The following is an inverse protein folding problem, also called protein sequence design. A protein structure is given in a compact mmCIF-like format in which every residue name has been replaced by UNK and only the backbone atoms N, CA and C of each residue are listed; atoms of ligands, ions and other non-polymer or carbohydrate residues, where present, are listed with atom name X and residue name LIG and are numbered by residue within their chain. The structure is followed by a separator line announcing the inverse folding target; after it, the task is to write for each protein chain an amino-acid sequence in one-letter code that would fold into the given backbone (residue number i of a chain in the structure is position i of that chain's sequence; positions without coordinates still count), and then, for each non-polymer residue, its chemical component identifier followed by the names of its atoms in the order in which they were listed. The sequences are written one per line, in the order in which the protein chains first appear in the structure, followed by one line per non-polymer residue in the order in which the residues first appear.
data_IF_275092099338
#
_entry.id   IF_275092099338
#
_cell.length_a   1.000
_cell.length_b   1.000
_cell.length_c   1.000
_cell.angle_alpha   90.00
_cell.angle_beta   90.00
_cell.angle_gamma   90.00
#
_symmetry.space_group_name_H-M   'P 1'
#
loop_
_entity.id
_entity.type
_entity.pdbx_description
1 polymer ?
#
# COMPACT_ATOMS: atom_id res chain seq x y z
N UNK A 1 19.81 6.19 23.75
CA UNK A 1 20.51 6.94 22.43
C UNK A 1 20.22 6.53 20.90
N UNK A 2 19.97 7.30 20.12
CA UNK A 2 20.15 6.72 18.65
C UNK A 2 21.10 5.52 18.12
N UNK A 3 20.52 4.71 17.42
CA UNK A 3 21.25 3.62 16.75
C UNK A 3 22.19 3.63 15.33
N UNK A 4 23.06 3.44 14.72
CA UNK A 4 23.20 3.56 13.19
C UNK A 4 21.83 2.52 12.96
N UNK A 5 21.66 2.90 11.67
CA UNK A 5 20.42 2.52 10.74
C UNK A 5 21.17 1.03 10.57
N UNK A 6 20.26 0.03 10.94
CA UNK A 6 20.43 -1.13 10.39
C UNK A 6 21.61 -1.45 11.38
N UNK A 7 21.88 -1.54 12.81
CA UNK A 7 22.08 -2.08 13.83
C UNK A 7 21.90 -3.80 13.99
N UNK A 8 22.83 -4.05 14.25
CA UNK A 8 22.15 -6.14 14.51
C UNK A 8 21.12 -6.47 14.96
N UNK A 9 21.71 -5.84 16.34
CA UNK A 9 20.63 -5.49 17.89
C UNK A 9 19.13 -5.24 16.65
N UNK A 10 19.05 -4.22 16.03
CA UNK A 10 17.70 -3.97 15.26
C UNK A 10 17.30 -5.31 14.16
N UNK A 11 18.59 -5.87 14.12
CA UNK A 11 17.83 -6.81 12.75
C UNK A 11 17.38 -7.80 13.51
N UNK A 12 18.37 -8.43 14.26
CA UNK A 12 18.15 -9.89 15.28
C UNK A 12 17.14 -9.26 15.93
N UNK A 13 16.25 -8.26 16.17
CA UNK A 13 14.99 -7.95 17.11
C UNK A 13 13.96 -8.04 16.26
N UNK A 14 14.04 -7.56 14.94
CA UNK A 14 12.86 -7.63 13.87
C UNK A 14 12.60 -9.09 13.63
N UNK A 15 14.17 -9.95 13.52
CA UNK A 15 13.92 -11.39 12.54
C UNK A 15 13.18 -12.12 13.66
N UNK A 16 13.89 -12.03 15.37
CA UNK A 16 12.94 -12.88 15.96
C UNK A 16 11.35 -12.90 16.23
N UNK A 17 11.08 -11.23 16.47
CA UNK A 17 9.70 -10.63 16.21
C UNK A 17 8.99 -11.45 15.24
N UNK A 18 9.34 -11.55 13.72
CA UNK A 18 8.97 -11.80 12.70
C UNK A 18 8.67 -13.38 12.91
N UNK A 19 10.22 -14.30 13.05
CA UNK A 19 10.14 -15.46 13.45
C UNK A 19 8.67 -15.83 14.80
N UNK A 20 8.53 -14.83 15.73
CA UNK A 20 7.53 -15.42 16.71
C UNK A 20 5.86 -15.14 15.92
N UNK A 21 5.44 -14.22 15.03
CA UNK A 21 4.35 -14.15 14.33
C UNK A 21 3.97 -15.00 13.41
N UNK A 22 5.31 -16.07 12.48
CA UNK A 22 5.09 -16.81 11.30
C UNK A 22 4.71 -18.57 12.55
N UNK A 23 5.27 -18.21 13.98
CA UNK A 23 4.85 -19.38 14.96
C UNK A 23 3.57 -19.35 15.27
N UNK A 24 3.10 -18.07 15.56
CA UNK A 24 1.79 -17.92 16.54
C UNK A 24 0.42 -18.45 15.83
N UNK A 25 -0.35 -19.03 16.42
CA UNK A 25 -1.38 -19.96 15.83
C UNK A 25 -2.33 -18.69 15.50
N UNK A 26 -2.64 -17.69 15.95
CA UNK A 26 -3.34 -16.86 15.55
C UNK A 26 -3.44 -15.70 14.84
N UNK A 27 -1.73 -15.19 14.61
CA UNK A 27 -0.87 -14.42 13.36
C UNK A 27 -1.39 -15.30 12.42
N UNK A 28 -1.23 -16.16 12.17
CA UNK A 28 -1.34 -17.72 11.34
C UNK A 28 -2.68 -17.39 10.11
N UNK A 29 -3.58 -16.64 10.92
CA UNK A 29 -5.01 -16.20 10.16
C UNK A 29 -4.79 -15.01 9.68
N UNK A 30 -4.13 -14.28 9.37
CA UNK A 30 -4.17 -13.01 9.20
C UNK A 30 -3.00 -12.77 8.19
N UNK A 31 -3.65 -12.72 6.83
CA UNK A 31 -2.06 -12.43 5.31
C UNK A 31 -1.43 -11.72 5.25
N UNK A 32 -2.37 -10.30 6.35
CA UNK A 32 -1.72 -9.28 6.20
C UNK A 32 -0.24 -8.99 7.33
N UNK A 33 -0.89 -9.89 8.55
CA UNK A 33 0.30 -10.01 9.50
C UNK A 33 1.51 -11.21 9.00
N UNK A 34 1.55 -12.49 7.83
CA UNK A 34 2.27 -13.18 7.64
C UNK A 34 2.97 -11.66 6.41
N UNK A 35 2.54 -11.32 5.79
CA UNK A 35 3.14 -10.47 4.76
C UNK A 35 4.10 -9.39 5.32
N UNK A 36 3.70 -9.17 6.95
CA UNK A 36 4.89 -8.11 7.56
C UNK A 36 6.20 -8.97 8.28
N UNK A 37 5.18 -10.13 8.49
CA UNK A 37 6.41 -10.99 9.02
C UNK A 37 7.27 -11.90 8.22
N UNK A 38 6.75 -11.71 6.66
CA UNK A 38 7.72 -12.19 5.64
C UNK A 38 8.88 -11.16 5.36
N UNK A 39 7.94 -10.04 5.20
CA UNK A 39 9.36 -8.72 4.93
C UNK A 39 10.25 -8.47 6.11
N UNK A 40 9.91 -9.12 7.30
CA UNK A 40 10.79 -8.22 8.83
C UNK A 40 11.76 -9.51 8.50
N UNK A 41 11.60 -10.86 8.25
CA UNK A 41 12.92 -11.88 8.03
C UNK A 41 13.93 -11.69 7.83
N UNK A 42 15.38 -11.90 8.47
CA UNK A 42 16.36 -11.51 8.09
C UNK A 42 16.92 -11.83 6.57
N UNK A 43 16.43 -12.19 6.09
CA UNK A 43 17.11 -12.58 4.69
C UNK A 43 16.70 -11.25 3.77
N UNK A 44 15.63 -10.65 3.73
CA UNK A 44 14.99 -9.43 3.30
C UNK A 44 15.76 -7.82 3.75
N UNK A 45 15.50 -8.27 5.24
CA UNK A 45 16.53 -6.98 6.14
C UNK A 45 17.80 -6.89 5.41
N UNK A 46 18.90 -8.03 5.45
CA UNK A 46 20.00 -8.31 4.85
C UNK A 46 20.17 -7.47 3.56
N UNK A 47 19.66 -7.74 2.77
CA UNK A 47 19.45 -7.22 1.58
C UNK A 47 18.91 -5.74 1.13
N UNK A 48 18.45 -5.08 2.01
CA UNK A 48 17.95 -3.72 2.36
C UNK A 48 19.15 -3.22 2.96
N UNK A 49 19.79 -3.74 3.91
CA UNK A 49 21.26 -3.54 4.67
C UNK A 49 22.43 -2.93 3.62
N UNK A 50 22.29 -4.24 2.86
CA UNK A 50 23.42 -3.89 2.01
C UNK A 50 22.91 -2.75 0.65
N UNK A 51 21.96 -3.01 0.52
CA UNK A 51 21.93 -1.67 -0.53
C UNK A 51 21.53 -0.40 0.00
N UNK A 52 21.33 0.04 1.28
CA UNK A 52 21.60 0.79 2.15
C UNK A 52 23.32 1.35 1.99
N UNK A 53 23.67 0.50 2.35
CA UNK A 53 25.60 0.35 2.53
C UNK A 53 25.74 0.79 1.25
N UNK A 54 25.80 0.17 0.09
CA UNK A 54 25.72 0.65 -1.01
C UNK A 54 25.28 2.40 -1.76
N UNK A 55 24.71 2.63 -0.93
CA UNK A 55 24.27 4.05 -1.25
C UNK A 55 24.83 5.04 -0.37
N UNK A 56 25.58 4.71 0.77
CA UNK A 56 26.38 5.83 2.12
C UNK A 56 27.03 5.05 1.90
N UNK A 57 28.67 4.46 0.88
CA UNK A 57 29.67 4.05 1.33
C UNK A 57 30.57 5.47 2.11
N UNK A 58 30.56 6.93 2.05
CA UNK A 58 31.16 7.60 2.37
C UNK A 58 30.53 8.53 4.14
N UNK A 59 29.85 7.85 4.39
CA UNK A 59 28.98 8.78 5.09
C UNK A 59 28.51 7.77 6.63
N UNK A 60 28.79 8.13 7.81
CA UNK A 60 27.65 7.39 9.03
C UNK A 60 26.95 8.33 9.39
N UNK A 61 25.95 7.04 9.44
CA UNK A 61 24.49 7.69 9.75
C UNK A 61 23.96 7.13 11.08
N UNK A 62 23.50 7.65 11.88
CA UNK A 62 22.89 7.86 13.54
C UNK A 62 21.34 7.52 13.20
N UNK A 63 20.55 7.45 13.98
CA UNK A 63 19.22 8.39 14.26
C UNK A 63 19.41 9.05 14.75
N UNK A 64 17.63 10.04 14.70
CA UNK A 64 17.83 11.46 14.53
C UNK A 64 17.49 11.45 16.58
N UNK A 65 16.86 10.25 16.54
CA UNK A 65 16.14 10.46 18.33
C UNK A 65 14.80 9.86 18.03
N UNK A 66 14.10 10.51 18.58
CA UNK A 66 12.64 10.39 18.69
C UNK A 66 11.65 10.46 17.30
N UNK A 67 10.95 9.32 16.78
CA UNK A 67 9.88 9.30 15.75
C UNK A 67 8.31 9.32 16.45
N UNK A 68 7.78 10.08 16.47
CA UNK A 68 6.44 10.01 16.34
C UNK A 68 5.55 9.47 15.30
N UNK A 69 5.23 8.48 15.48
CA UNK A 69 3.96 7.65 14.05
C UNK A 69 2.69 7.65 14.50
N UNK A 70 2.01 8.52 13.70
CA UNK A 70 0.51 8.22 13.55
C UNK A 70 0.05 7.53 12.15
N UNK A 71 -0.21 6.05 12.85
CA UNK A 71 -0.76 5.25 11.66
C UNK A 71 -2.27 5.38 11.00
N UNK A 72 -2.07 4.60 10.12
CA UNK A 72 -3.19 4.71 9.04
C UNK A 72 -4.34 3.93 9.87
N UNK A 73 -5.82 3.45 9.41
CA UNK A 73 -6.66 3.15 10.13
C UNK A 73 -7.18 1.69 9.13
N UNK A 74 -7.11 2.61 7.45
CA UNK A 74 -7.45 1.40 6.29
C UNK A 74 -6.70 0.17 6.22
N UNK A 75 -5.24 0.42 6.66
CA UNK A 75 -4.06 -0.90 6.88
C UNK A 75 -3.86 -0.60 8.07
N UNK A 76 -4.42 -1.55 8.85
CA UNK A 76 -4.02 -1.49 10.31
C UNK A 76 -2.54 -1.92 10.41
N UNK A 77 -2.26 -2.85 10.09
CA UNK A 77 -0.64 -3.35 9.92
C UNK A 77 0.09 -2.29 9.33
N UNK A 78 -0.05 -1.62 8.93
CA UNK A 78 0.99 -0.31 8.47
C UNK A 78 1.49 -0.14 9.40
N UNK A 79 1.02 0.29 10.88
CA UNK A 79 1.44 1.13 12.32
C UNK A 79 3.17 0.26 12.41
N UNK A 80 2.84 -1.21 12.17
CA UNK A 80 4.15 -2.27 12.74
C UNK A 80 5.35 -1.64 11.51
N UNK A 81 4.77 -1.89 9.60
CA UNK A 81 5.87 -1.58 8.93
C UNK A 81 6.32 -0.26 9.65
N UNK A 82 6.10 1.07 9.80
CA UNK A 82 6.30 2.82 10.15
C UNK A 82 7.19 2.30 11.50
N UNK A 83 6.87 1.63 12.27
CA UNK A 83 7.46 1.18 13.56
C UNK A 83 8.59 0.54 13.28
N UNK A 84 8.79 -0.90 11.90
CA UNK A 84 10.23 -1.31 11.83
C UNK A 84 11.19 -0.07 11.07
N UNK A 85 10.23 0.64 10.36
CA UNK A 85 11.53 1.27 9.74
C UNK A 85 12.16 2.67 10.53
N UNK A 86 11.33 3.16 11.72
CA UNK A 86 11.98 3.94 12.18
C UNK A 86 12.98 3.11 13.12
N UNK A 87 12.78 2.11 13.70
CA UNK A 87 14.23 1.39 14.63
C UNK A 87 14.90 1.09 13.02
N UNK A 88 14.65 0.06 12.02
CA UNK A 88 15.86 0.62 11.07
C UNK A 88 16.91 1.74 11.10
N UNK A 89 15.78 2.66 10.91
CA UNK A 89 16.43 4.38 10.41
C UNK A 89 17.20 3.94 11.94
N UNK A 90 17.29 3.46 13.05
CA UNK A 90 18.41 3.67 14.34
C UNK A 90 17.65 4.96 15.59
N UNK A 91 16.07 4.92 15.02
CA UNK A 91 15.52 5.81 16.31
C UNK A 91 14.99 5.02 17.13
N UNK A 92 13.99 5.53 18.34
CA UNK A 92 13.42 5.39 19.02
C UNK A 92 11.94 5.78 18.82
N UNK A 93 10.87 5.18 18.87
CA UNK A 93 9.51 5.20 18.64
C UNK A 93 8.25 5.73 19.31
N UNK A 94 7.85 6.23 18.74
CA UNK A 94 6.34 6.42 19.73
C UNK A 94 5.38 5.74 18.55
N UNK A 95 4.18 5.16 18.63
CA UNK A 95 3.93 4.94 17.63
C UNK A 95 2.15 4.88 18.10
N UNK A 96 1.46 5.41 17.63
CA UNK A 96 -0.36 5.73 17.59
C UNK A 96 -0.65 4.85 16.63
N UNK A 97 -1.46 3.94 17.23
CA UNK A 97 -2.07 2.75 16.84
C UNK A 97 -3.51 3.09 16.06
N UNK A 98 -4.40 2.76 15.29
CA UNK A 98 -5.62 3.21 15.20
C UNK A 98 -6.42 3.05 16.54
N UNK A 99 -7.37 3.86 17.05
CA UNK A 99 -8.49 3.75 17.73
C UNK A 99 -9.04 2.68 17.55
N UNK A 100 -10.15 2.67 16.79
CA UNK A 100 -10.91 1.21 16.22
C UNK A 100 -10.06 -0.20 16.33
N UNK A 101 -10.74 -1.14 17.33
CA UNK A 101 -10.10 -2.30 17.49
C UNK A 101 -10.12 -3.08 16.24
N UNK A 102 -9.05 -3.61 16.04
CA UNK A 102 -8.18 -4.44 14.92
C UNK A 102 -7.71 -6.03 15.74
N UNK A 103 -8.24 -7.11 15.23
CA UNK A 103 -7.54 -8.40 15.70
C UNK A 103 -6.20 -8.33 15.53
N UNK A 104 -6.16 -8.61 14.00
CA UNK A 104 -4.09 -8.56 13.52
C UNK A 104 -3.55 -6.95 14.40
N UNK A 105 -4.12 -6.45 14.71
CA UNK A 105 -3.04 -5.04 15.22
C UNK A 105 -2.92 -5.72 17.19
N UNK A 106 -4.03 -5.98 17.34
CA UNK A 106 -4.04 -6.46 18.78
C UNK A 106 -2.98 -8.08 19.16
N UNK A 107 -3.29 -8.80 18.03
CA UNK A 107 -2.07 -10.11 18.14
C UNK A 107 -0.59 -9.48 18.15
N UNK A 108 -0.22 -8.94 17.04
CA UNK A 108 0.84 -8.00 16.74
C UNK A 108 1.05 -7.52 17.83
N UNK A 109 0.51 -6.40 18.52
CA UNK A 109 1.19 -6.14 20.09
C UNK A 109 1.20 -7.01 21.10
N UNK A 110 0.64 -8.15 21.15
CA UNK A 110 0.56 -8.92 22.20
C UNK A 110 1.81 -9.89 21.89
N UNK A 111 2.27 -10.15 20.57
CA UNK A 111 3.49 -10.82 20.24
C UNK A 111 4.94 -9.99 20.61
N UNK A 112 4.88 -8.70 20.24
CA UNK A 112 5.30 -7.74 19.93
C UNK A 112 6.12 -7.30 21.59
N UNK A 113 5.09 -7.50 22.56
CA UNK A 113 4.90 -7.43 24.18
C UNK A 113 6.28 -8.23 24.57
N UNK A 114 5.77 -9.72 24.08
CA UNK A 114 6.46 -11.26 24.82
C UNK A 114 8.13 -10.76 23.94
N UNK A 115 8.47 -10.16 22.91
CA UNK A 115 9.30 -10.36 22.06
C UNK A 115 10.51 -8.75 22.80
N UNK A 116 9.57 -7.57 23.08
CA UNK A 116 10.74 -6.74 23.70
C UNK A 116 10.95 -7.25 24.98
N UNK A 117 9.94 -8.02 26.06
CA UNK A 117 10.18 -8.66 27.64
C UNK A 117 11.81 -9.60 27.41
N UNK A 118 12.14 -9.78 26.35
CA UNK A 118 13.48 -11.00 26.35
C UNK A 118 14.60 -9.78 26.78
N UNK A 119 15.33 -10.27 27.35
CA UNK A 119 16.63 -9.36 28.22
C UNK A 119 17.30 -8.95 26.87
N UNK A 120 17.55 -9.88 25.69
CA UNK A 120 18.50 -9.42 25.07
C UNK A 120 18.14 -8.31 23.97
N UNK A 121 16.73 -7.72 24.03
CA UNK A 121 16.24 -6.43 23.81
C UNK A 121 15.65 -5.83 24.56
N UNK A 122 16.75 -5.35 26.04
CA UNK A 122 15.99 -4.58 26.31
C UNK A 122 16.11 -2.94 26.13
N UNK A 123 17.33 -2.64 25.14
CA UNK A 123 17.36 -1.61 25.05
C UNK A 123 16.57 -1.64 23.40
N UNK A 124 16.05 -2.40 22.92
CA UNK A 124 14.45 -2.17 21.98
C UNK A 124 13.32 -1.72 22.81
N UNK A 125 13.66 -2.13 24.31
CA UNK A 125 12.24 -2.19 24.89
C UNK A 125 12.25 -0.61 25.14
N UNK A 126 13.37 -0.28 25.58
CA UNK A 126 13.36 1.22 26.01
C UNK A 126 13.38 2.10 24.62
N UNK A 127 13.59 1.91 23.72
CA UNK A 127 13.46 2.81 22.33
C UNK A 127 11.81 2.33 21.72
N UNK A 128 10.89 1.44 22.48
CA UNK A 128 9.27 1.39 22.35
C UNK A 128 8.42 1.71 22.70
N UNK A 129 7.49 3.25 22.25
CA UNK A 129 6.45 3.29 22.68
C UNK A 129 5.23 2.69 22.00
N UNK A 130 4.05 1.98 22.07
CA UNK A 130 2.89 1.62 21.03
C UNK A 130 1.50 2.11 21.92
N UNK A 131 1.28 3.56 21.57
CA UNK A 131 0.38 4.28 22.25
C UNK A 131 -1.32 4.24 21.04
N UNK A 132 -2.33 3.71 22.30
CA UNK A 132 -3.52 4.02 21.50
C UNK A 132 -4.51 5.21 22.20
N UNK A 133 -4.69 5.92 21.80
CA UNK A 133 -6.06 6.93 22.00
C UNK A 133 -6.54 7.88 20.89
N UNK A 134 -8.06 8.44 21.61
CA UNK A 134 -8.88 9.01 20.60
C UNK A 134 -8.29 9.94 20.42
N UNK A 135 -9.21 10.80 18.87
CA UNK A 135 -8.69 12.24 18.66
C UNK A 135 -8.53 12.94 19.91
N UNK A 136 -7.12 12.84 20.08
CA UNK A 136 -6.71 14.33 21.91
C UNK A 136 -5.63 15.03 20.90
N UNK A 137 -6.29 16.35 21.05
CA UNK A 137 -5.06 17.58 20.74
C UNK A 137 -4.08 17.67 21.72
N UNK A 138 -4.39 17.93 22.61
CA UNK A 138 -2.82 17.98 24.38
C UNK A 138 -2.06 16.81 24.09
N UNK A 139 -2.35 15.57 23.67
CA UNK A 139 -1.39 14.21 23.48
C UNK A 139 -1.03 13.94 22.23
N UNK A 140 -1.47 14.80 21.19
CA UNK A 140 -0.84 14.78 20.20
C UNK A 140 0.18 15.98 19.99
N UNK A 141 -0.43 17.01 20.69
CA UNK A 141 0.59 18.28 20.73
C UNK A 141 1.89 17.87 21.77
N UNK A 142 1.69 16.56 22.76
CA UNK A 142 2.80 16.57 23.71
C UNK A 142 3.75 15.95 23.11
N UNK A 143 2.94 14.85 21.98
CA UNK A 143 4.38 13.85 21.23
C UNK A 143 5.16 14.53 20.33
N UNK A 144 4.21 15.69 19.44
CA UNK A 144 4.56 16.52 18.68
C UNK A 144 6.00 17.58 18.80
N UNK A 145 5.74 18.05 19.94
CA UNK A 145 6.64 18.80 20.79
C UNK A 145 7.92 17.76 20.95
N UNK A 146 7.86 16.61 21.27
CA UNK A 146 8.96 15.61 21.90
C UNK A 146 9.37 14.81 21.18
N UNK A 147 8.98 15.16 19.60
CA UNK A 147 9.73 14.37 18.80
C UNK A 147 10.63 14.94 17.76
N UNK A 148 11.66 14.29 17.37
CA UNK A 148 12.84 14.79 16.11
C UNK A 148 12.43 14.63 14.61
N UNK A 149 11.32 13.85 14.83
CA UNK A 149 10.62 13.05 13.07
C UNK A 149 9.02 13.20 13.21
N UNK A 150 8.51 13.92 12.99
CA UNK A 150 6.98 13.08 12.87
C UNK A 150 6.22 12.36 11.43
N UNK A 151 6.05 11.09 11.50
CA UNK A 151 5.18 10.44 10.31
C UNK A 151 3.58 10.50 10.45
N UNK A 152 3.23 10.51 9.59
CA UNK A 152 1.74 11.05 9.68
C UNK A 152 1.28 10.11 8.24
N UNK A 153 0.88 9.38 8.24
CA UNK A 153 -0.20 8.16 7.39
C UNK A 153 -1.86 8.69 7.44
N UNK A 154 -2.39 9.70 6.31
CA UNK A 154 -3.89 9.49 6.26
C UNK A 154 -4.04 10.34 5.24
N UNK A 155 -5.56 10.13 5.23
CA UNK A 155 -5.74 11.39 4.43
C UNK A 155 -5.87 13.06 4.37
N UNK A 156 -5.59 14.20 3.82
CA UNK A 156 -5.38 15.54 3.90
C UNK A 156 -6.09 16.14 4.89
N UNK A 157 -6.85 15.73 5.33
CA UNK A 157 -7.98 16.51 6.64
C UNK A 157 -7.37 15.86 8.27
N UNK A 158 -6.71 14.32 8.03
CA UNK A 158 -6.05 13.74 9.22
C UNK A 158 -4.41 14.29 9.57
N UNK A 159 -4.14 15.29 8.16
CA UNK A 159 -2.49 15.31 7.80
C UNK A 159 -2.45 17.12 8.79
N UNK A 160 -3.90 17.65 7.84
CA UNK A 160 -4.07 19.07 8.75
C UNK A 160 -4.52 18.86 9.74
N UNK A 161 -5.32 18.41 10.57
CA UNK A 161 -5.45 18.50 11.98
C UNK A 161 -4.44 18.27 12.62
N UNK A 162 -3.03 17.16 12.17
CA UNK A 162 -2.03 16.90 12.86
C UNK A 162 -1.58 17.30 12.91
N UNK A 163 -1.02 18.62 12.01
CA UNK A 163 -0.44 20.22 11.60
C UNK A 163 -0.49 20.95 12.31
N UNK A 164 -1.60 21.45 12.97
CA UNK A 164 -2.28 22.18 14.00
C UNK A 164 -0.93 21.66 15.68
N UNK A 165 -0.57 20.77 15.55
CA UNK A 165 -0.15 20.47 16.31
C UNK A 165 1.69 20.80 16.33
N UNK A 166 2.22 21.76 17.04
CA UNK A 166 3.37 22.54 17.26
C UNK A 166 4.87 21.47 17.08
N UNK A 167 5.48 21.51 15.82
CA UNK A 167 6.84 20.82 15.78
C UNK A 167 8.22 21.82 15.91
N UNK A 168 9.17 21.25 17.23
CA UNK A 168 10.24 21.76 17.28
C UNK A 168 11.47 22.42 15.85
N UNK A 169 11.55 22.80 15.73
CA UNK A 169 12.29 24.09 14.13
C UNK A 169 13.04 22.99 13.66
N UNK A 170 13.68 21.95 14.42
CA UNK A 170 14.99 21.06 13.96
C UNK A 170 14.18 19.41 13.62
N UNK A 171 12.55 19.38 13.86
CA UNK A 171 12.12 18.35 13.70
C UNK A 171 11.69 18.49 11.85
N UNK A 172 11.76 17.10 11.38
CA UNK A 172 11.30 16.67 10.04
C UNK A 172 9.63 16.30 10.39
N UNK A 173 8.96 16.54 9.24
CA UNK A 173 7.43 15.94 9.06
C UNK A 173 7.76 15.09 8.06
N UNK A 174 7.26 13.74 7.58
CA UNK A 174 7.16 12.86 6.22
C UNK A 174 5.29 12.61 6.63
N UNK A 175 4.75 13.03 5.77
CA UNK A 175 3.36 12.71 5.30
C UNK A 175 3.29 11.57 4.18
N UNK A 176 2.31 10.35 4.64
CA UNK A 176 1.85 9.89 3.67
C UNK A 176 0.22 9.92 3.46
N UNK A 177 0.25 11.02 2.83
CA UNK A 177 -1.28 10.97 2.03
C UNK A 177 -2.05 10.03 1.38
N UNK A 178 -2.88 10.02 1.58
CA UNK A 178 -3.93 9.20 0.59
C UNK A 178 -3.30 9.67 -1.01
N UNK A 179 -3.64 8.74 -1.77
CA UNK A 179 -3.39 8.16 -3.39
C UNK A 179 -4.02 7.55 -3.72
N UNK A 180 -4.15 7.64 -5.66
CA UNK A 180 -5.07 7.18 -6.30
C UNK A 180 -4.43 6.35 -6.85
N UNK A 181 -4.52 4.97 -7.17
CA UNK A 181 -3.81 3.90 -8.07
C UNK A 181 -4.28 3.91 -9.10
N UNK A 182 -4.08 3.55 -10.08
CA UNK A 182 -4.71 2.80 -11.51
C UNK A 182 -3.55 1.77 -11.95
N UNK A 183 -4.05 1.41 -12.84
CA UNK A 183 -3.05 0.48 -13.48
C UNK A 183 -3.37 0.58 -14.77
N UNK A 184 -2.34 -0.04 -15.70
CA UNK A 184 -2.45 0.16 -17.20
C UNK A 184 -2.02 -1.13 -18.06
N UNK A 185 -2.65 -1.92 -18.62
CA UNK A 185 -2.25 -3.10 -19.02
C UNK A 185 -2.66 -2.77 -21.18
N UNK A 186 -1.27 -2.86 -21.63
CA UNK A 186 -1.32 -3.11 -22.52
C UNK A 186 -1.98 -4.56 -23.20
N UNK A 187 -3.27 -4.42 -24.40
CA UNK A 187 -4.19 -5.41 -24.15
C UNK A 187 -3.31 -6.55 -25.77
N UNK A 188 -2.70 -5.81 -26.00
CA UNK A 188 -2.05 -6.61 -27.02
C UNK A 188 -0.98 -7.79 -26.39
N UNK A 189 0.23 -7.14 -25.51
CA UNK A 189 1.28 -8.28 -25.10
C UNK A 189 0.11 -9.29 -24.26
N UNK A 190 -0.99 -8.51 -23.43
CA UNK A 190 -1.87 -9.62 -22.52
C UNK A 190 -2.55 -10.83 -23.53
N UNK A 191 -2.73 -10.09 -25.24
CA UNK A 191 -3.29 -10.98 -26.19
C UNK A 191 -2.30 -12.23 -26.73
N UNK A 192 -1.03 -11.80 -26.53
CA UNK A 192 -0.04 -12.52 -26.73
C UNK A 192 0.83 -13.39 -25.82
N UNK A 193 0.35 -13.10 -25.00
CA UNK A 193 1.14 -13.81 -23.94
C UNK A 193 0.41 -15.60 -23.51
N UNK A 194 0.99 -16.38 -22.79
CA UNK A 194 0.96 -18.01 -22.82
C UNK A 194 0.21 -17.77 -21.18
N UNK A 195 -0.49 -18.96 -21.17
CA UNK A 195 -0.94 -19.47 -20.18
C UNK A 195 -0.88 -19.29 -18.42
N UNK A 196 0.55 -19.74 -18.95
CA UNK A 196 1.67 -19.26 -17.61
C UNK A 196 1.57 -18.11 -16.91
N UNK A 197 2.23 -17.09 -17.80
CA UNK A 197 2.30 -15.55 -17.98
C UNK A 197 1.19 -15.06 -17.60
N UNK A 198 -0.14 -15.26 -18.29
CA UNK A 198 -1.69 -14.66 -17.85
C UNK A 198 -1.43 -15.22 -16.22
N UNK A 199 -1.63 -16.28 -15.84
CA UNK A 199 -1.66 -17.10 -14.94
C UNK A 199 -0.67 -16.20 -13.60
N UNK A 200 0.31 -15.66 -13.84
CA UNK A 200 1.23 -15.17 -13.27
C UNK A 200 0.77 -14.26 -12.58
N UNK A 201 0.44 -13.37 -13.74
CA UNK A 201 -0.37 -11.73 -14.24
C UNK A 201 -1.25 -11.47 -13.13
N UNK A 202 -2.53 -12.67 -13.09
CA UNK A 202 -3.52 -13.19 -12.16
C UNK A 202 -3.45 -13.00 -11.19
N UNK A 203 -2.05 -13.33 -10.72
CA UNK A 203 -2.04 -14.22 -8.87
C UNK A 203 -1.20 -13.11 -8.51
N UNK A 204 -0.71 -11.90 -9.41
CA UNK A 204 -0.13 -10.75 -9.26
C UNK A 204 -0.73 -9.39 -8.68
N UNK A 205 -1.77 -9.53 -9.66
CA UNK A 205 -2.94 -8.76 -9.85
C UNK A 205 -3.81 -9.01 -8.44
N UNK A 206 -4.10 -10.54 -8.05
CA UNK A 206 -4.97 -10.31 -6.75
C UNK A 206 -4.07 -10.07 -5.56
N UNK A 207 -2.77 -9.95 -5.08
CA UNK A 207 -2.25 -9.85 -4.59
C UNK A 207 -1.88 -8.40 -4.81
N UNK A 208 -1.51 -7.70 -4.96
CA UNK A 208 -1.85 -6.16 -5.18
C UNK A 208 -3.36 -5.63 -4.48
N UNK A 209 -4.61 -6.69 -5.22
CA UNK A 209 -5.96 -5.63 -4.77
C UNK A 209 -6.51 -6.61 -3.57
N UNK A 210 -6.61 -7.77 -4.03
CA UNK A 210 -7.76 -8.71 -2.52
C UNK A 210 -7.18 -8.66 -1.56
N UNK A 211 -5.79 -9.10 -1.65
CA UNK A 211 -5.32 -9.08 0.04
C UNK A 211 -5.54 -7.77 1.19
N UNK A 212 -5.50 -7.04 0.46
CA UNK A 212 -6.23 -5.80 1.82
C UNK A 212 -7.27 -5.41 1.44
N UNK A 213 -8.53 -5.91 0.71
CA UNK A 213 -9.47 -5.22 0.48
C UNK A 213 -9.85 -4.53 -0.41
N UNK A 214 -8.71 -4.03 -1.61
CA UNK A 214 -8.68 -2.68 -2.33
C UNK A 214 -8.09 -1.51 -1.71
N UNK A 215 -7.77 -1.69 -0.05
CA UNK A 215 -7.67 -0.57 0.92
C UNK A 215 -6.10 0.20 0.75
N UNK A 216 -5.41 -0.66 0.33
CA UNK A 216 -4.12 -0.38 -0.05
C UNK A 216 -3.94 0.76 -0.92
N UNK A 217 -3.01 1.70 -0.47
CA UNK A 217 -3.08 3.01 -1.42
C UNK A 217 -2.17 2.59 -3.14
N UNK A 218 -1.60 1.83 -3.19
CA UNK A 218 -1.20 1.15 -4.17
C UNK A 218 -1.97 -0.14 -4.89
N UNK A 219 -3.34 -0.09 -4.47
CA UNK A 219 -4.38 -1.13 -5.09
C UNK A 219 -4.97 -0.36 -6.04
N UNK A 220 -4.53 -0.97 -7.73
CA UNK A 220 -5.19 -0.26 -8.75
C UNK A 220 -6.80 -0.24 -8.33
N UNK A 221 -7.32 0.79 -8.71
CA UNK A 221 -9.26 0.69 -8.72
C UNK A 221 -9.65 0.83 -10.22
N UNK A 222 -8.95 1.60 -10.72
CA UNK A 222 -9.11 1.74 -12.35
C UNK A 222 -8.00 1.29 -13.11
N UNK A 223 -8.33 0.19 -14.45
CA UNK A 223 -7.52 -0.40 -15.65
C UNK A 223 -7.84 0.57 -16.74
N UNK A 224 -6.71 0.99 -16.93
CA UNK A 224 -6.64 1.71 -18.11
C UNK A 224 -6.40 0.54 -19.39
N UNK A 225 -7.09 0.39 -20.42
CA UNK A 225 -6.41 -0.15 -21.37
C UNK A 225 -5.46 -0.08 -22.32
N UNK A 226 -4.77 -0.26 -23.03
CA UNK A 226 -3.43 0.42 -23.81
C UNK A 226 -3.83 -0.84 -24.80
N UNK A 227 -5.18 -0.39 -25.97
CA UNK A 227 -5.74 -1.04 -27.61
C UNK A 227 -4.64 -0.93 -28.72
N UNK A 228 -3.66 0.02 -28.41
CA UNK A 228 -2.88 0.27 -30.05
C UNK A 228 -2.70 -1.04 -30.58
N UNK A 229 -3.23 -0.76 -32.09
CA UNK A 229 -3.35 -1.53 -33.21
C UNK A 229 -4.04 -2.85 -32.91
N UNK A 230 -5.51 -2.97 -32.38
CA UNK A 230 -6.30 -3.68 -32.34
C UNK A 230 -7.44 -2.76 -32.45
N UNK A 231 -8.55 -3.72 -32.97
CA UNK A 231 -9.87 -3.64 -33.38
C UNK A 231 -10.86 -3.79 -31.49
N UNK A 232 -11.76 -3.12 -31.87
CA UNK A 232 -12.91 -2.99 -30.91
C UNK A 232 -13.31 -4.44 -30.46
N UNK A 233 -13.48 -5.62 -31.41
CA UNK A 233 -13.92 -6.48 -31.10
C UNK A 233 -12.52 -7.47 -30.57
N UNK A 234 -11.36 -7.40 -30.64
CA UNK A 234 -10.44 -7.64 -30.40
C UNK A 234 -9.94 -7.44 -28.75
N UNK A 235 -10.14 -6.36 -28.79
CA UNK A 235 -9.81 -5.60 -27.21
C UNK A 235 -10.80 -6.02 -26.40
N UNK A 236 -11.82 -5.80 -26.84
CA UNK A 236 -13.26 -6.52 -26.08
C UNK A 236 -12.70 -8.45 -25.44
N UNK A 237 -12.33 -8.82 -26.31
CA UNK A 237 -12.10 -9.94 -26.17
C UNK A 237 -11.13 -10.12 -25.24
N UNK A 238 -10.01 -9.52 -24.91
CA UNK A 238 -9.08 -9.67 -24.23
C UNK A 238 -9.59 -9.24 -23.18
N UNK A 239 -10.37 -8.08 -22.84
CA UNK A 239 -10.44 -7.69 -21.70
C UNK A 239 -11.83 -8.55 -20.67
N UNK A 240 -12.33 -9.21 -21.35
CA UNK A 240 -12.96 -10.51 -21.18
C UNK A 240 -12.12 -11.95 -20.33
N UNK A 241 -11.21 -12.07 -21.42
CA UNK A 241 -10.41 -13.06 -20.79
C UNK A 241 -9.59 -12.88 -19.82
N UNK A 242 -9.36 -11.49 -19.34
CA UNK A 242 -8.17 -10.67 -18.47
C UNK A 242 -9.13 -11.04 -17.13
N UNK A 243 -10.31 -10.70 -17.07
CA UNK A 243 -11.18 -10.82 -15.83
C UNK A 243 -11.98 -12.22 -15.64
N UNK A 244 -12.36 -12.61 -16.48
CA UNK A 244 -12.24 -14.54 -16.23
C UNK A 244 -11.01 -15.22 -15.94
N UNK A 245 -9.58 -14.80 -16.28
CA UNK A 245 -8.75 -14.93 -15.62
C UNK A 245 -8.49 -14.49 -13.72
N UNK A 246 -8.68 -13.05 -13.43
CA UNK A 246 -8.50 -12.86 -12.54
C UNK A 246 -10.00 -13.70 -11.52
N UNK A 247 -10.94 -13.83 -12.00
CA UNK A 247 -12.32 -14.16 -11.31
C UNK A 247 -11.60 -15.80 -10.81
N UNK A 248 -10.99 -16.59 -12.16
CA UNK A 248 -10.29 -17.61 -11.57
C UNK A 248 -9.58 -17.66 -10.35
N UNK A 249 -8.37 -16.96 -9.85
CA UNK A 249 -7.48 -16.52 -9.14
C UNK A 249 -8.29 -16.11 -7.93
N UNK A 250 -9.41 -14.94 -8.07
CA UNK A 250 -10.27 -14.78 -6.83
C UNK A 250 -11.20 -15.50 -6.06
N UNK A 251 -11.15 -16.64 -6.45
CA UNK A 251 -12.07 -18.10 -6.24
C UNK A 251 -11.23 -18.41 -4.61
N UNK A 252 -10.08 -18.11 -4.13
CA UNK A 252 -9.15 -18.17 -3.03
C UNK A 252 -9.22 -17.01 -1.85
N UNK A 253 -9.97 -16.06 -2.64
CA UNK A 253 -10.42 -14.73 -1.64
C UNK A 253 -11.53 -14.72 -0.38
N UNK A 254 -11.07 -14.96 0.65
CA UNK A 254 -13.04 -14.93 2.10
C UNK A 254 -12.98 -13.51 1.87
N UNK A 255 -14.40 -13.31 0.74
CA UNK A 255 -15.13 -12.96 1.11
C UNK A 255 -16.98 -13.07 1.66
N UNK A 256 -16.80 -12.38 2.73
CA UNK A 256 -17.75 -12.35 3.66
C UNK A 256 -18.68 -11.85 3.05
N UNK A 257 -20.57 -12.07 3.61
CA UNK A 257 -20.97 -11.61 3.14
C UNK A 257 -21.69 -10.04 3.42
N UNK A 258 -20.84 -9.56 4.56
CA UNK A 258 -20.96 -7.97 4.79
C UNK A 258 -20.46 -7.72 3.46
N UNK A 259 -19.48 -8.15 2.96
CA UNK A 259 -18.53 -7.38 1.75
C UNK A 259 -18.89 -7.19 0.58
N UNK A 260 -19.80 -8.41 0.32
CA UNK A 260 -20.50 -8.32 -0.81
C UNK A 260 -21.81 -7.69 -0.72
N UNK A 261 -22.21 -7.18 0.24
CA UNK A 261 -23.41 -6.30 0.82
C UNK A 261 -23.06 -4.75 0.23
N UNK A 262 -21.92 -4.37 0.79
CA UNK A 262 -21.13 -3.25 0.95
C UNK A 262 -20.30 -2.91 -0.21
N UNK A 263 -19.69 -3.74 -1.58
CA UNK A 263 -19.48 -4.05 -2.74
C UNK A 263 -20.47 -3.35 -3.47
N UNK A 264 -21.83 -4.05 -2.87
CA UNK A 264 -22.82 -3.61 -4.38
C UNK A 264 -23.26 -2.73 -3.89
N UNK A 265 -23.70 -1.86 -2.55
CA UNK A 265 -24.11 -0.72 -2.52
C UNK A 265 -23.50 0.66 -2.91
N UNK A 266 -21.87 -0.10 -2.91
CA UNK A 266 -20.90 0.94 -3.29
C UNK A 266 -21.04 1.13 -5.06
N UNK A 267 -20.95 -0.29 -5.50
CA UNK A 267 -21.61 -0.30 -7.36
C UNK A 267 -23.15 0.93 -7.70
N UNK A 268 -24.18 0.79 -6.49
CA UNK A 268 -25.20 1.08 -7.13
C UNK A 268 -25.36 3.05 -6.47
N UNK A 269 -23.61 3.62 -5.45
CA UNK A 269 -23.52 4.84 -5.23
C UNK A 269 -23.04 5.41 -6.95
N UNK A 270 -22.14 4.77 -7.04
CA UNK A 270 -21.34 5.13 -8.54
C UNK A 270 -21.72 4.76 -9.72
N UNK A 271 -22.69 4.24 -10.18
CA UNK A 271 -23.75 3.85 -11.04
C UNK A 271 -24.76 5.07 -11.10
N UNK A 272 -24.88 5.53 -10.10
CA UNK A 272 -26.16 6.41 -9.78
C UNK A 272 -25.39 7.77 -9.99
N UNK A 273 -24.36 8.29 -9.38
CA UNK A 273 -23.50 9.40 -9.35
C UNK A 273 -22.33 9.66 -10.41
N UNK A 274 -22.44 8.23 -11.05
CA UNK A 274 -21.28 8.28 -12.43
C UNK A 274 -21.95 8.21 -13.56
N UNK A 275 -22.45 8.96 -14.16
CA UNK A 275 -23.53 8.94 -15.88
C UNK A 275 -22.64 8.24 -16.75
N UNK A 276 -21.35 8.46 -16.67
CA UNK A 276 -20.08 8.31 -17.33
C UNK A 276 -19.70 6.68 -17.69
N UNK A 277 -20.39 5.86 -16.59
CA UNK A 277 -20.24 4.17 -16.50
C UNK A 277 -21.35 3.86 -17.26
N UNK A 278 -21.44 3.37 -18.40
CA UNK A 278 -21.95 2.90 -19.50
C UNK A 278 -22.25 1.40 -19.54
N UNK A 279 -21.64 0.26 -18.70
CA UNK A 279 -22.00 -0.91 -18.43
C UNK A 279 -20.88 -1.70 -17.12
N UNK A 280 -21.71 -2.24 -17.01
CA UNK A 280 -21.41 -3.32 -15.38
C UNK A 280 -21.17 -4.66 -15.62
N UNK A 281 -20.46 -5.23 -15.53
CA UNK A 281 -20.28 -7.13 -15.77
C UNK A 281 -19.81 -7.81 -14.33
N UNK A 282 -20.41 -8.87 -14.06
CA UNK A 282 -20.79 -9.49 -12.90
C UNK A 282 -19.84 -11.06 -13.08
N UNK A 283 -18.84 -11.14 -12.46
CA UNK A 283 -18.34 -12.25 -12.34
C UNK A 283 -18.41 -12.97 -10.96
N UNK A 284 -19.89 -13.59 -11.09
CA UNK A 284 -20.46 -14.06 -9.88
C UNK A 284 -20.34 -12.81 -8.54
N UNK A 285 -20.18 -12.83 -7.47
CA UNK A 285 -19.69 -11.87 -6.03
C UNK A 285 -18.38 -11.73 -6.11
N UNK A 286 -17.51 -12.26 -6.58
CA UNK A 286 -15.80 -11.98 -6.88
C UNK A 286 -15.31 -10.95 -7.16
N UNK A 287 -16.01 -10.37 -8.69
CA UNK A 287 -15.51 -9.50 -9.15
C UNK A 287 -16.73 -8.66 -9.95
N UNK A 288 -16.87 -7.55 -9.91
CA UNK A 288 -17.47 -6.80 -10.77
C UNK A 288 -16.93 -5.38 -11.53
N UNK A 289 -17.00 -5.02 -12.58
CA UNK A 289 -16.07 -4.18 -13.54
C UNK A 289 -17.25 -3.47 -14.16
N UNK A 290 -16.87 -2.16 -14.16
CA UNK A 290 -17.71 -0.85 -14.62
C UNK A 290 -17.11 0.14 -15.72
N UNK A 291 -17.53 -0.48 -16.78
CA UNK A 291 -16.79 0.19 -18.28
C UNK A 291 -16.98 1.52 -18.09
N UNK A 292 -16.11 2.53 -18.09
CA UNK A 292 -16.19 3.84 -18.07
C UNK A 292 -15.74 4.76 -19.50
N UNK A 293 -16.56 5.78 -20.09
CA UNK A 293 -16.46 5.93 -21.36
C UNK A 293 -15.57 7.36 -21.75
N UNK A 294 -16.00 8.39 -20.71
CA UNK A 294 -14.89 9.28 -20.20
C UNK A 294 -14.38 9.52 -18.92
N UNK A 295 -13.32 9.83 -18.64
CA UNK A 295 -12.37 9.91 -17.58
C UNK A 295 -11.98 11.80 -17.52
N UNK A 296 -12.31 12.31 -16.11
CA UNK A 296 -11.54 13.37 -16.39
C UNK A 296 -10.70 13.88 -14.72
N UNK A 297 -10.29 14.54 -14.99
CA UNK A 297 -9.04 14.77 -13.57
C UNK A 297 -9.93 14.32 -12.04
N UNK A 298 -11.50 15.40 -12.24
CA UNK A 298 -11.86 15.68 -10.99
C UNK A 298 -12.77 13.47 -10.47
N UNK A 299 -13.15 13.02 -11.79
CA UNK A 299 -13.84 11.42 -11.69
C UNK A 299 -12.64 10.92 -11.50
N UNK A 300 -11.18 10.65 -11.62
CA UNK A 300 -10.52 9.41 -11.49
C UNK A 300 -10.64 9.43 -10.13
N UNK A 301 -9.82 10.36 -9.24
CA UNK A 301 -10.08 9.69 -7.60
C UNK A 301 -11.36 9.67 -7.00
N UNK A 302 -11.91 10.02 -7.54
CA UNK A 302 -13.81 9.10 -6.78
C UNK A 302 -14.12 7.96 -7.15
N UNK A 303 -13.41 7.21 -8.68
CA UNK A 303 -13.67 5.54 -8.65
C UNK A 303 -12.87 4.90 -7.58
N UNK A 304 -12.98 4.34 -6.60
CA UNK A 304 -12.75 3.44 -5.75
C UNK A 304 -13.80 2.34 -5.72
N UNK A 305 -13.05 1.35 -5.81
CA UNK A 305 -13.88 -0.04 -5.82
C UNK A 305 -13.04 -0.63 -4.29
N UNK A 306 -13.59 -1.70 -4.02
CA UNK A 306 -13.50 -2.27 -2.98
C UNK A 306 -13.80 -3.83 -3.16
N UNK A 307 -13.70 -4.59 -2.27
CA UNK A 307 -13.90 -6.24 -2.25
C UNK A 307 -13.85 -6.63 -3.48
N UNK A 308 -13.33 -6.26 -4.88
CA UNK A 308 -13.28 -6.97 -6.00
C UNK A 308 -14.27 -6.30 -7.33
N UNK A 309 -14.34 -4.52 -6.88
CA UNK A 309 -15.11 -3.57 -7.39
C UNK A 309 -14.16 -2.72 -8.15
N UNK A 310 -13.78 -3.26 -9.45
CA UNK A 310 -13.04 -2.59 -10.65
C UNK A 310 -14.07 -1.36 -12.28
N UNK A 311 -13.20 -0.85 -11.58
CA UNK A 311 -13.59 0.71 -13.24
C UNK A 311 -12.46 0.05 -14.07
N UNK A 312 -12.97 0.12 -15.37
CA UNK A 312 -12.19 0.09 -16.96
C UNK A 312 -12.64 1.17 -17.91
N UNK A 313 -11.11 1.60 -18.34
CA UNK A 313 -11.23 2.53 -19.47
C UNK A 313 -10.29 2.23 -20.39
N UNK A 314 -11.06 2.53 -21.70
CA UNK A 314 -9.51 2.36 -23.31
C UNK A 314 -9.05 3.51 -23.14
N UNK A 315 -7.84 3.47 -23.55
CA UNK A 315 -6.87 4.45 -23.81
C UNK A 315 -7.09 4.58 -25.43
N UNK A 316 -6.77 5.81 -25.91
CA UNK A 316 -6.99 5.88 -27.28
C UNK A 316 -5.71 6.20 -27.82
N UNK A 317 -4.78 6.81 -26.90
CA UNK A 317 -3.20 7.07 -26.71
C UNK A 317 -2.94 6.97 -25.30
N UNK A 318 -1.98 6.08 -25.36
CA UNK A 318 -1.03 6.47 -23.79
C UNK A 318 -0.54 7.54 -23.27
N UNK A 319 -0.53 8.99 -24.21
CA UNK A 319 -0.57 9.84 -24.02
C UNK A 319 -1.82 10.67 -23.52
N UNK A 320 -3.04 10.05 -23.47
CA UNK A 320 -4.23 10.17 -23.36
C UNK A 320 -4.13 10.26 -21.25
N UNK A 321 -3.15 9.59 -20.97
CA UNK A 321 -3.42 9.67 -19.05
C UNK A 321 -2.78 10.87 -18.72
N UNK A 322 -1.52 12.17 -19.41
CA UNK A 322 -1.74 13.21 -18.66
C UNK A 322 -2.85 13.95 -18.80
N UNK A 323 -4.15 13.86 -19.26
CA UNK A 323 -5.40 14.73 -19.19
C UNK A 323 -5.77 14.50 -17.72
N UNK A 324 -5.33 13.34 -17.35
CA UNK A 324 -6.15 12.88 -15.67
C UNK A 324 -5.25 12.37 -15.05
N UNK A 325 -4.10 12.35 -15.25
CA UNK A 325 -3.41 11.92 -14.03
C UNK A 325 -3.23 13.69 -12.77
N UNK A 326 -3.28 13.29 -11.89
CA UNK A 326 -3.14 14.49 -10.63
C UNK A 326 -1.82 14.68 -9.93
N UNK A 327 -1.02 15.77 -9.78
CA UNK A 327 0.34 15.54 -9.26
C UNK A 327 0.48 14.33 -7.96
N UNK A 328 -0.43 13.98 -7.79
CA UNK A 328 -0.80 12.90 -6.61
C UNK A 328 -0.87 11.62 -6.61
N UNK A 329 -1.35 10.97 -7.83
CA UNK A 329 -1.11 10.05 -8.13
C UNK A 329 -0.47 8.76 -8.63
N UNK A 330 -0.37 7.47 -8.16
CA UNK A 330 0.76 6.45 -8.14
C UNK A 330 0.26 5.92 -9.67
N UNK A 331 0.92 5.77 -10.44
CA UNK A 331 0.86 4.78 -11.22
C UNK A 331 1.21 3.28 -11.05
N UNK A 332 0.60 2.32 -11.53
CA UNK A 332 1.22 1.35 -11.89
C UNK A 332 0.97 0.97 -13.58
N UNK A 333 2.39 0.48 -13.51
CA UNK A 333 2.45 -0.15 -15.26
C UNK A 333 2.50 -1.70 -14.85
N UNK A 334 1.86 -2.73 -15.56
CA UNK A 334 1.79 -3.34 -15.57
C UNK A 334 2.68 -4.34 -17.36
N UNK A 335 3.52 -4.48 -17.18
CA UNK A 335 4.35 -4.76 -18.40
C UNK A 335 4.37 -6.23 -18.17
N UNK A 336 4.86 -7.03 -19.28
CA UNK A 336 5.07 -8.60 -19.55
C UNK A 336 6.25 -9.29 -19.10
N UNK A 337 7.29 -8.00 -19.34
CA UNK A 337 8.53 -8.76 -19.34
C UNK A 337 9.10 -9.08 -18.04
N UNK A 338 8.75 -8.29 -16.64
CA UNK A 338 9.00 -8.82 -15.33
C UNK A 338 7.97 -8.57 -14.38
N UNK A 339 6.92 -9.09 -13.90
CA UNK A 339 6.20 -8.76 -12.75
C UNK A 339 6.49 -8.05 -11.92
N UNK A 340 7.36 -6.90 -12.48
CA UNK A 340 8.27 -5.72 -11.08
C UNK A 340 6.67 -4.73 -11.59
N UNK A 341 5.97 -4.75 -10.63
CA UNK A 341 4.97 -3.39 -10.51
C UNK A 341 6.05 -2.30 -10.34
N UNK A 342 5.96 -1.69 -11.06
CA UNK A 342 6.54 -0.49 -11.13
C UNK A 342 5.90 0.78 -10.80
N UNK A 343 5.78 0.84 -9.70
CA UNK A 343 5.29 2.37 -8.97
C UNK A 343 6.28 3.40 -9.68
N UNK A 344 6.17 4.02 -11.01
CA UNK A 344 6.81 4.94 -11.33
C UNK A 344 5.97 6.42 -10.47
N UNK A 345 6.28 7.13 -9.80
CA UNK A 345 6.48 8.49 -9.39
C UNK A 345 6.14 9.51 -10.88
N UNK A 346 5.43 10.57 -10.32
CA UNK A 346 5.58 11.76 -11.85
C UNK A 346 6.95 12.09 -12.16
N UNK A 347 7.76 12.11 -10.70
CA UNK A 347 9.22 12.37 -11.62
C UNK A 347 9.36 11.69 -12.59
N UNK A 348 9.47 9.81 -12.08
CA UNK A 348 10.26 9.60 -13.62
C UNK A 348 9.72 9.47 -14.83
N UNK A 349 8.20 9.78 -14.90
CA UNK A 349 8.00 10.31 -16.58
C UNK A 349 8.21 11.55 -17.05
N UNK A 350 8.77 12.42 -16.21
CA UNK A 350 9.20 13.37 -16.54
C UNK A 350 10.81 13.50 -17.37
N UNK A 351 11.75 12.52 -16.79
CA UNK A 351 12.93 12.33 -16.86
C UNK A 351 13.20 11.65 -18.46
N UNK A 352 12.06 10.63 -18.83
CA UNK A 352 11.97 9.95 -20.41
C UNK A 352 11.81 11.10 -21.24
N UNK A 353 10.78 12.38 -20.67
CA UNK A 353 10.37 13.22 -21.76
C UNK A 353 11.82 13.89 -22.66
N UNK A 354 13.06 14.47 -21.83
CA UNK A 354 14.05 15.31 -22.24
C UNK A 354 15.46 14.73 -23.15
N UNK A 355 15.00 13.01 -23.24
CA UNK A 355 15.76 12.25 -24.60
C UNK A 355 15.74 12.23 -25.88
N UNK A 356 14.48 12.84 -26.37
CA UNK A 356 14.28 13.08 -27.48
C UNK A 356 14.38 13.90 -28.60
N UNK A 357 16.08 14.92 -28.63
CA UNK A 357 15.72 15.94 -29.55
C UNK A 357 17.09 15.62 -29.94
#
# INVERSE_FOLDING_TARGET
SPLPPYSELVCEFLDEYASMLRKDAEARRYPDVQTFAFWARKSNIQKKKIEFKKRTQSVNYLGRGIVFHVAPSNVPVNCMFTYAFGLLSGNANIVRIPSKAFPQVECMCRILKQCLQREEFQQIYEMTSIVKYEKNKEITDRYSRDCNIRVIWGGDETIHAIRNSELPARSIEITFADRYSFGIIDAKKWKNADVVEKKTIAEGFYNDTYLMDQNACSTPHLICWDVDGLTKEEYTSVQVEFWKTIQRVAVKYDLADIKVSEKYASLCEEVIENKMISKVEKYDNLLYVCDVEVLNQNMVTSLRGKYGLFFQYVLHSIDDIHYFIVPVQLLHTITSKNWTLSIKSHHDLRANSHYST
#
